data_IF_913576776609
#
_entry.id   IF_913576776609
#
_cell.length_a   1.000
_cell.length_b   1.000
_cell.length_c   1.000
_cell.angle_alpha   90.00
_cell.angle_beta   90.00
_cell.angle_gamma   90.00
#
_symmetry.space_group_name_H-M   'P 1'
#
loop_
_entity.id
_entity.type
_entity.pdbx_description
1 polymer ?
#
# COMPACT_ATOMS: atom_id res chain seq x y z
N UNK A 1 3.42 -54.89 9.69
CA UNK A 1 2.28 -53.62 9.69
C UNK A 1 3.75 -52.94 9.42
N UNK A 2 3.27 -51.66 9.09
CA UNK A 2 3.62 -49.91 8.68
C UNK A 2 3.02 -49.54 8.31
N UNK A 3 2.28 -48.51 9.37
CA UNK A 3 1.27 -47.38 8.89
C UNK A 3 1.99 -46.29 7.99
N UNK A 4 1.74 -46.21 7.19
CA UNK A 4 2.13 -44.72 6.32
C UNK A 4 1.34 -43.73 7.03
N UNK A 5 2.03 -42.76 7.19
CA UNK A 5 1.35 -41.76 7.52
C UNK A 5 1.15 -40.54 6.56
N UNK A 6 -0.32 -40.92 6.00
CA UNK A 6 -0.99 -39.87 5.20
C UNK A 6 -0.34 -37.88 5.48
N UNK A 7 0.98 -37.60 5.05
CA UNK A 7 0.99 -36.11 5.27
C UNK A 7 0.00 -35.27 3.59
N UNK A 8 -1.08 -34.76 4.70
CA UNK A 8 -1.75 -34.64 3.75
C UNK A 8 -0.69 -32.88 3.25
N UNK A 9 -0.37 -32.46 2.09
CA UNK A 9 -0.02 -31.65 1.70
C UNK A 9 -1.30 -30.18 1.63
N UNK A 10 -1.08 -29.22 2.66
CA UNK A 10 -1.77 -28.20 2.74
C UNK A 10 -1.26 -27.05 1.85
N UNK A 11 -1.93 -27.10 0.89
CA UNK A 11 -1.31 -26.07 -0.55
C UNK A 11 -2.30 -25.27 -0.21
N UNK A 12 -1.15 -24.18 0.11
CA UNK A 12 -1.64 -23.12 0.41
C UNK A 12 -1.90 -21.98 -0.49
N UNK A 13 -3.27 -21.76 -0.84
CA UNK A 13 -3.33 -20.79 -1.87
C UNK A 13 -3.75 -19.46 -1.40
N UNK A 14 -3.11 -18.77 -2.43
CA UNK A 14 -2.97 -17.06 -1.57
C UNK A 14 -4.74 -16.96 -1.81
N UNK A 15 -5.32 -15.93 -0.45
CA UNK A 15 -6.58 -15.69 -0.54
C UNK A 15 -7.03 -14.52 -1.60
N UNK A 16 -5.74 -13.50 -1.35
CA UNK A 16 -6.05 -12.53 -2.83
C UNK A 16 -4.52 -12.16 -3.69
N UNK A 17 -4.28 -11.70 -4.92
CA UNK A 17 -4.03 -11.85 -5.57
C UNK A 17 -4.07 -9.94 -6.46
N UNK A 18 -3.30 -9.17 -5.89
CA UNK A 18 -2.88 -8.12 -6.33
C UNK A 18 -2.30 -7.27 -7.46
N UNK A 19 -2.77 -7.37 -8.83
CA UNK A 19 -2.19 -7.43 -9.85
C UNK A 19 -2.42 -6.11 -10.87
N UNK A 20 -2.20 -4.61 -10.13
CA UNK A 20 -2.73 -3.95 -10.50
C UNK A 20 -1.03 -2.66 -10.80
N UNK A 21 -0.31 -2.72 -10.13
CA UNK A 21 0.94 -2.02 -10.71
C UNK A 21 1.45 -2.50 -12.06
N UNK A 22 1.89 -1.59 -13.10
CA UNK A 22 2.21 -1.44 -14.38
C UNK A 22 4.59 -1.85 -13.90
N UNK A 23 5.09 -1.38 -12.74
CA UNK A 23 6.23 -1.45 -12.31
C UNK A 23 6.50 -2.09 -11.29
N UNK A 24 7.66 -2.59 -10.90
CA UNK A 24 7.88 -3.48 -9.99
C UNK A 24 7.54 -2.89 -8.37
N UNK A 25 6.88 -3.57 -7.49
CA UNK A 25 6.19 -3.03 -6.54
C UNK A 25 8.06 -3.16 -5.07
N UNK A 26 8.01 -2.00 -4.89
CA UNK A 26 9.07 -1.83 -4.03
C UNK A 26 9.07 -2.02 -2.81
N UNK A 27 8.17 -1.80 -1.69
CA UNK A 27 7.35 -2.03 -0.34
C UNK A 27 6.48 -1.63 -0.33
N UNK A 28 5.88 -2.75 0.60
CA UNK A 28 4.31 -3.47 1.67
C UNK A 28 4.09 -2.60 2.96
N UNK A 29 3.07 -2.01 3.44
CA UNK A 29 2.72 -1.90 4.80
C UNK A 29 1.29 -2.16 4.72
N UNK A 30 0.94 -2.79 6.32
CA UNK A 30 -0.22 -3.44 6.49
C UNK A 30 -0.96 -2.16 7.50
N UNK A 31 -1.68 -2.15 7.69
CA UNK A 31 -2.51 -1.22 8.80
C UNK A 31 -2.69 -1.76 9.76
N UNK A 32 -3.08 -1.54 10.99
CA UNK A 32 -3.60 -2.30 12.53
C UNK A 32 -4.97 -1.93 12.78
N UNK A 33 -5.83 -2.24 11.32
CA UNK A 33 -7.22 -2.12 11.60
C UNK A 33 -7.75 -4.00 11.75
N UNK A 34 -6.73 -4.31 12.18
CA UNK A 34 -6.98 -5.78 12.11
C UNK A 34 -7.42 -6.60 11.16
N UNK A 35 -8.72 -7.40 11.11
CA UNK A 35 -9.81 -8.01 10.07
C UNK A 35 -9.86 -6.87 8.58
N UNK A 36 -9.99 -5.53 9.07
CA UNK A 36 -10.72 -4.45 8.20
C UNK A 36 -9.39 -4.16 8.31
N UNK A 37 -7.89 -3.82 8.06
CA UNK A 37 -6.75 -3.78 8.00
C UNK A 37 -6.64 -3.17 6.47
N UNK A 38 -6.07 -2.15 6.31
CA UNK A 38 -5.70 -1.97 4.57
C UNK A 38 -4.25 -2.52 4.37
N UNK A 39 -4.03 -2.37 2.73
CA UNK A 39 -2.97 -2.55 2.39
C UNK A 39 -2.15 -1.66 2.03
N UNK A 40 -0.98 -1.18 1.90
CA UNK A 40 -0.71 -0.22 1.21
C UNK A 40 0.75 -0.69 0.17
N UNK A 41 0.64 -0.65 -1.12
CA UNK A 41 1.48 -0.83 -1.71
C UNK A 41 2.62 0.07 -2.48
N UNK A 42 3.62 0.41 -2.81
CA UNK A 42 4.09 1.28 -3.35
C UNK A 42 5.40 0.71 -4.59
N UNK A 43 5.43 1.28 -5.67
CA UNK A 43 5.53 1.01 -6.87
C UNK A 43 6.53 1.82 -7.38
N UNK A 44 7.48 1.76 -8.67
CA UNK A 44 8.54 2.28 -9.61
C UNK A 44 7.07 2.84 -10.93
N UNK A 45 5.94 2.58 -10.62
CA UNK A 45 4.94 3.21 -11.23
C UNK A 45 4.77 4.62 -10.92
N UNK A 46 5.44 5.03 -10.35
CA UNK A 46 5.09 6.20 -9.27
C UNK A 46 3.71 6.26 -8.16
N UNK A 47 3.35 5.31 -7.76
CA UNK A 47 2.02 4.68 -7.39
C UNK A 47 2.32 4.36 -5.92
N UNK A 48 1.25 4.67 -5.00
CA UNK A 48 0.95 3.71 -3.69
C UNK A 48 -0.61 3.20 -4.22
N UNK A 49 -0.85 2.30 -3.56
CA UNK A 49 -2.21 1.40 -4.25
C UNK A 49 -2.44 0.76 -2.51
N UNK A 50 -4.03 1.66 -2.19
CA UNK A 50 -4.30 0.80 -1.10
C UNK A 50 -5.41 -0.26 -1.26
N UNK A 51 -5.24 -1.28 -0.29
CA UNK A 51 -6.12 -2.21 -0.40
C UNK A 51 -7.12 -2.96 0.49
N UNK A 52 -7.93 -3.37 0.50
CA UNK A 52 -8.79 -3.89 1.79
C UNK A 52 -8.18 -5.10 1.99
N UNK A 53 -7.36 -4.89 2.82
CA UNK A 53 -7.10 -7.02 3.23
C UNK A 53 -8.49 -7.75 3.14
N UNK A 54 -9.97 -7.95 4.01
CA UNK A 54 -10.79 -8.36 3.87
C UNK A 54 -11.23 -8.65 2.79
N UNK A 55 -11.26 -7.90 1.52
CA UNK A 55 -12.03 -7.76 0.04
C UNK A 55 -11.44 -8.21 -1.09
N UNK A 56 -10.27 -7.90 -0.53
CA UNK A 56 -9.14 -8.31 -1.71
C UNK A 56 -9.56 -7.30 -2.79
N UNK A 57 -10.08 -5.91 -2.78
CA UNK A 57 -10.30 -4.87 -3.64
C UNK A 57 -9.17 -3.91 -3.54
N UNK A 58 -9.06 -2.98 -4.61
CA UNK A 58 -8.07 -1.79 -4.62
C UNK A 58 -9.47 -0.31 -4.00
N UNK A 59 -9.17 -0.03 -3.03
CA UNK A 59 -9.80 0.84 -2.66
C UNK A 59 -9.17 2.31 -3.01
N UNK A 60 -8.30 2.72 -3.69
CA UNK A 60 -7.81 4.17 -3.93
C UNK A 60 -5.95 3.77 -4.39
N UNK A 61 -5.56 4.65 -5.48
CA UNK A 61 -4.55 4.89 -5.85
C UNK A 61 -3.69 6.31 -5.75
N UNK A 62 -3.11 6.23 -5.14
CA UNK A 62 -1.69 7.36 -4.91
C UNK A 62 -1.08 8.02 -5.67
N UNK A 63 -1.21 8.92 -6.15
CA UNK A 63 0.30 9.49 -7.82
C UNK A 63 1.01 9.97 -6.71
N UNK A 64 2.30 9.94 -7.23
CA UNK A 64 3.60 10.72 -6.57
C UNK A 64 4.28 11.48 -7.97
N UNK A 65 4.97 12.57 -7.90
CA UNK A 65 6.19 12.68 -8.37
C UNK A 65 6.96 12.07 -9.31
N UNK A 66 7.26 11.51 -8.50
CA UNK A 66 8.21 10.35 -8.85
C UNK A 66 8.12 9.18 -7.94
N UNK A 67 9.31 8.01 -8.44
CA UNK A 67 8.80 6.33 -8.25
C UNK A 67 9.47 6.48 -6.77
N UNK A 68 8.28 5.60 -5.95
CA UNK A 68 8.63 5.45 -4.87
C UNK A 68 9.38 4.15 -4.32
N UNK A 69 10.23 4.22 -3.37
CA UNK A 69 10.75 3.20 -3.27
C UNK A 69 10.48 3.04 -1.31
N UNK A 70 9.76 3.26 -0.90
CA UNK A 70 9.49 3.10 0.42
C UNK A 70 8.48 3.70 1.02
N UNK A 71 7.54 2.87 1.32
CA UNK A 71 6.32 3.42 2.13
C UNK A 71 5.95 3.16 3.53
N UNK A 72 5.44 4.10 4.16
CA UNK A 72 5.32 4.17 5.98
C UNK A 72 4.04 4.47 6.30
N UNK A 73 2.88 4.08 7.00
CA UNK A 73 1.87 4.25 7.94
C UNK A 73 2.13 4.88 8.84
N UNK A 74 1.46 5.73 9.74
CA UNK A 74 1.31 6.43 10.88
C UNK A 74 0.55 5.43 11.62
N UNK A 75 0.48 5.45 12.98
CA UNK A 75 -0.23 4.64 13.52
C UNK A 75 -1.83 4.74 13.85
N UNK A 76 -2.35 5.88 13.64
CA UNK A 76 -3.88 6.46 13.36
C UNK A 76 -4.26 6.03 12.05
N UNK A 77 -3.51 5.60 11.24
CA UNK A 77 -3.65 5.59 9.76
C UNK A 77 -4.39 6.64 8.55
N UNK A 78 -4.34 7.84 9.28
CA UNK A 78 -5.13 9.33 9.21
C UNK A 78 -3.66 9.70 7.53
N UNK A 79 -2.47 9.25 7.44
CA UNK A 79 -1.31 9.74 6.58
C UNK A 79 -0.32 8.43 6.31
N UNK A 80 -0.12 8.61 4.96
CA UNK A 80 1.04 7.86 4.77
C UNK A 80 2.77 8.91 4.45
N UNK A 81 3.60 8.32 4.49
CA UNK A 81 4.84 8.85 4.16
C UNK A 81 5.51 7.93 3.28
N UNK A 82 5.91 8.62 1.88
CA UNK A 82 5.94 7.93 0.68
C UNK A 82 7.69 8.23 0.46
N UNK A 83 8.88 7.90 0.87
CA UNK A 83 9.95 8.08 0.57
C UNK A 83 10.53 7.88 -1.17
N UNK A 84 10.36 9.49 -2.01
CA UNK A 84 11.17 9.30 -3.48
C UNK A 84 12.37 9.37 -4.28
N UNK A 85 12.39 8.35 -5.53
CA UNK A 85 13.57 8.34 -6.34
C UNK A 85 14.24 9.91 -6.22
N UNK A 86 13.43 10.79 -6.30
CA UNK A 86 13.99 12.62 -6.08
C UNK A 86 14.51 12.99 -5.07
N UNK A 87 14.87 12.23 -3.56
CA UNK A 87 15.28 12.56 -2.35
C UNK A 87 14.05 13.21 -1.51
N UNK A 88 12.86 12.93 -2.20
CA UNK A 88 11.64 14.09 -1.31
C UNK A 88 11.00 12.67 -0.79
N UNK A 89 10.82 13.21 0.64
CA UNK A 89 9.47 12.43 1.43
C UNK A 89 8.47 13.17 1.40
N UNK A 90 7.50 12.54 0.45
CA UNK A 90 5.62 12.36 0.42
C UNK A 90 5.19 12.67 1.16
N UNK A 91 4.16 13.31 2.20
CA UNK A 91 3.03 13.04 2.87
C UNK A 91 1.89 12.74 2.42
N UNK A 92 0.84 11.73 2.20
CA UNK A 92 -0.65 11.67 1.42
C UNK A 92 -1.02 11.12 2.69
N UNK A 93 -2.59 11.82 2.60
CA UNK A 93 -3.75 11.69 3.95
C UNK A 93 -4.29 10.34 3.23
N UNK A 94 -5.18 9.56 3.79
CA UNK A 94 -5.51 8.30 3.83
C UNK A 94 -7.25 8.57 3.43
N UNK A 95 -7.31 9.82 4.56
CA UNK A 95 -8.77 10.26 5.05
C UNK A 95 -9.06 11.48 4.57
N UNK A 96 -8.87 11.52 3.15
CA UNK A 96 -9.18 12.88 2.68
C UNK A 96 -10.49 12.80 2.20
N UNK A 97 -11.60 13.32 3.26
CA UNK A 97 -13.10 13.50 3.08
C UNK A 97 -13.07 14.80 1.87
N UNK A 98 -13.54 14.82 1.11
CA UNK A 98 -13.05 15.93 -0.19
C UNK A 98 -14.02 17.23 0.08
N UNK A 99 -12.79 17.76 0.50
CA UNK A 99 -12.74 19.14 0.33
C UNK A 99 -11.89 19.54 -1.10
N UNK A 100 -12.56 20.57 -1.71
CA UNK A 100 -12.05 21.59 -2.85
C UNK A 100 -11.18 20.66 -4.18
N UNK A 101 -12.20 20.44 -4.98
CA UNK A 101 -12.17 20.91 -6.56
C UNK A 101 -10.62 21.07 -7.69
N UNK A 102 -9.57 20.92 -6.97
CA UNK A 102 -8.55 20.92 -7.47
C UNK A 102 -7.45 20.20 -7.35
N UNK A 103 -7.47 18.49 -8.33
CA UNK A 103 -6.78 17.53 -8.38
C UNK A 103 -6.68 16.32 -7.37
N UNK A 104 -6.86 15.54 -7.77
CA UNK A 104 -7.11 14.06 -7.44
C UNK A 104 -5.50 13.88 -6.54
N UNK A 105 -4.62 14.35 -5.77
CA UNK A 105 -3.41 14.34 -5.27
C UNK A 105 -3.82 13.62 -4.24
N UNK A 106 -3.31 12.57 -3.42
CA UNK A 106 -3.63 12.35 -2.00
C UNK A 106 -2.96 12.45 -0.95
N UNK A 107 -1.75 13.79 -1.82
CA UNK A 107 -0.73 14.14 -1.07
C UNK A 107 -0.72 15.64 -0.69
N UNK A 108 -0.76 15.96 0.87
CA UNK A 108 -0.99 16.57 1.83
C UNK A 108 0.11 17.69 2.05
N UNK A 109 1.62 17.34 1.51
CA UNK A 109 2.60 17.99 2.00
C UNK A 109 3.75 17.34 1.31
N UNK A 110 5.14 17.94 1.60
CA UNK A 110 6.15 17.39 0.91
C UNK A 110 7.35 18.25 1.76
N UNK A 111 7.83 16.80 3.01
CA UNK A 111 9.30 17.11 3.74
C UNK A 111 10.56 17.49 2.76
N UNK A 112 10.74 18.62 2.82
CA UNK A 112 11.91 19.33 1.87
C UNK A 112 13.09 20.08 2.91
N UNK A 113 13.87 20.16 4.00
CA UNK A 113 14.26 20.84 4.75
C UNK A 113 15.71 20.08 4.07
N UNK A 114 16.45 21.42 3.35
CA UNK A 114 17.68 21.78 3.56
C UNK A 114 17.62 22.97 2.23
#
# INVERSE_FOLDING_TARGET
MKKAALQAETQFQPLHNFSAHTLPVTDIVCGYGGCSAIIVSSSLDFTCKIWSLALGILLRTIKFPAAVNAVVLDPGEYALYAGCTDGKIYIAALNTGTTDNNYGDGIVGTLVDH
#
